data_IF_144071514960
#
_entry.id   IF_144071514960
#
_cell.length_a   1.000
_cell.length_b   1.000
_cell.length_c   1.000
_cell.angle_alpha   90.00
_cell.angle_beta   90.00
_cell.angle_gamma   90.00
#
_symmetry.space_group_name_H-M   'P 1'
#
loop_
_entity.id
_entity.type
_entity.pdbx_description
1 polymer ?
#
# COMPACT_ATOMS: atom_id res chain seq x y z
N UNK A 1 -11.70 -53.51 -65.39
CA UNK A 1 -9.93 -53.50 -65.26
C UNK A 1 -9.44 -52.73 -65.86
N UNK A 2 -8.52 -51.69 -65.18
CA UNK A 2 -7.74 -50.63 -66.10
C UNK A 2 -8.55 -49.26 -65.71
N UNK A 3 -8.10 -48.62 -65.12
CA UNK A 3 -7.28 -46.63 -66.11
C UNK A 3 -6.90 -46.08 -64.68
N UNK A 4 -5.74 -45.72 -65.07
CA UNK A 4 -4.81 -44.80 -64.50
C UNK A 4 -4.93 -43.25 -64.15
N UNK A 5 -4.86 -42.25 -63.07
CA UNK A 5 -3.98 -41.41 -63.20
C UNK A 5 -3.59 -40.84 -62.00
N UNK A 6 -2.42 -40.18 -61.71
CA UNK A 6 -2.02 -39.60 -60.42
C UNK A 6 -2.28 -37.91 -59.91
N UNK A 7 -2.41 -38.25 -58.87
CA UNK A 7 -2.65 -36.60 -58.66
C UNK A 7 -1.42 -36.77 -56.98
N UNK A 8 -0.40 -35.90 -57.29
CA UNK A 8 0.25 -35.44 -55.81
C UNK A 8 -0.49 -34.59 -54.49
N UNK A 9 -0.21 -34.65 -53.65
CA UNK A 9 -0.42 -34.04 -52.44
C UNK A 9 -0.03 -33.93 -50.97
N UNK A 10 1.34 -33.20 -51.46
CA UNK A 10 2.20 -33.36 -50.28
C UNK A 10 1.47 -32.17 -49.46
N UNK A 11 1.26 -32.91 -48.18
CA UNK A 11 0.20 -32.01 -47.07
C UNK A 11 1.97 -31.18 -46.34
N UNK A 12 1.81 -30.03 -46.50
CA UNK A 12 2.50 -28.64 -45.84
C UNK A 12 1.89 -28.94 -44.14
N UNK A 13 3.37 -29.47 -43.52
CA UNK A 13 3.15 -29.65 -42.19
C UNK A 13 3.54 -27.67 -41.77
N UNK A 14 2.66 -26.74 -42.24
CA UNK A 14 3.06 -25.17 -41.40
C UNK A 14 1.81 -25.19 -40.43
N UNK A 15 2.16 -25.95 -39.08
CA UNK A 15 1.77 -26.03 -37.67
C UNK A 15 2.84 -25.30 -37.15
N UNK A 16 2.92 -23.97 -37.32
CA UNK A 16 3.69 -23.07 -35.98
C UNK A 16 3.25 -22.97 -34.65
N UNK A 17 3.53 -23.80 -34.09
CA UNK A 17 3.04 -23.79 -32.23
C UNK A 17 2.95 -22.95 -32.18
N UNK A 18 1.76 -21.48 -32.16
CA UNK A 18 1.64 -20.35 -31.50
C UNK A 18 1.11 -20.71 -30.21
N UNK A 19 2.67 -20.48 -28.91
CA UNK A 19 2.33 -20.72 -27.65
C UNK A 19 0.71 -20.19 -27.46
N UNK A 20 -0.07 -20.30 -26.69
CA UNK A 20 -1.35 -20.01 -26.28
C UNK A 20 -0.95 -18.61 -25.63
N UNK A 21 -1.66 -17.48 -26.44
CA UNK A 21 -1.22 -15.75 -25.85
C UNK A 21 -2.40 -16.10 -24.77
N UNK A 22 -1.57 -16.10 -23.52
CA UNK A 22 -2.60 -15.97 -22.17
C UNK A 22 -3.24 -14.34 -22.19
N UNK A 23 -4.61 -14.55 -22.61
CA UNK A 23 -5.30 -12.96 -21.74
C UNK A 23 -4.62 -12.55 -20.89
N UNK A 24 -4.33 -11.19 -20.78
CA UNK A 24 -4.08 -9.97 -19.60
C UNK A 24 -5.26 -10.84 -18.18
N UNK A 25 -6.27 -11.33 -18.23
CA UNK A 25 -7.11 -11.69 -17.08
C UNK A 25 -6.22 -12.74 -16.94
N UNK A 26 -6.04 -14.17 -17.72
CA UNK A 26 -5.22 -15.60 -17.33
C UNK A 26 -4.04 -14.70 -16.97
N UNK A 27 -3.19 -14.14 -17.60
CA UNK A 27 -2.06 -14.01 -16.53
C UNK A 27 -2.17 -13.09 -15.29
N UNK A 28 -2.94 -12.53 -15.15
CA UNK A 28 -3.28 -11.88 -13.54
C UNK A 28 -3.96 -13.57 -12.96
N UNK A 29 -4.72 -13.93 -13.57
CA UNK A 29 -5.09 -15.22 -12.57
C UNK A 29 -3.75 -16.21 -12.31
N UNK A 30 -2.78 -16.40 -13.13
CA UNK A 30 -1.98 -17.81 -13.21
C UNK A 30 -0.55 -17.15 -12.43
N UNK A 31 -0.71 -15.52 -11.89
CA UNK A 31 0.57 -14.99 -11.43
C UNK A 31 1.54 -14.85 -12.33
N UNK A 32 1.87 -14.93 -13.19
CA UNK A 32 2.80 -15.13 -14.31
C UNK A 32 3.27 -13.88 -15.07
N UNK A 33 2.97 -12.47 -14.38
CA UNK A 33 3.90 -11.48 -14.47
C UNK A 33 2.72 -10.42 -15.18
N UNK A 34 1.73 -10.05 -14.57
CA UNK A 34 0.68 -8.80 -15.32
C UNK A 34 1.54 -6.99 -14.67
N UNK A 35 2.13 -7.55 -13.87
CA UNK A 35 2.72 -6.23 -13.40
C UNK A 35 3.89 -6.09 -12.61
N UNK A 36 4.78 -4.44 -13.20
CA UNK A 36 6.08 -4.30 -12.84
C UNK A 36 6.10 -3.33 -12.02
N UNK A 37 5.78 -3.96 -10.79
CA UNK A 37 5.66 -3.04 -9.68
C UNK A 37 6.92 -2.24 -8.80
N UNK A 38 7.85 -3.23 -8.68
CA UNK A 38 8.78 -2.91 -8.29
C UNK A 38 9.85 -2.40 -9.12
N UNK A 39 10.03 -2.29 -10.61
CA UNK A 39 10.44 -1.70 -10.98
C UNK A 39 10.20 -0.29 -11.56
N UNK A 40 8.17 0.00 -11.43
CA UNK A 40 8.06 1.55 -10.95
C UNK A 40 8.12 2.03 -9.68
N UNK A 41 8.67 1.68 -8.68
CA UNK A 41 8.59 1.72 -7.15
C UNK A 41 8.88 3.44 -7.17
N UNK A 42 9.49 3.94 -7.99
CA UNK A 42 9.96 5.45 -8.00
C UNK A 42 8.70 6.29 -8.18
N UNK A 43 8.38 5.97 -8.76
CA UNK A 43 6.30 6.62 -9.17
C UNK A 43 6.23 6.21 -8.12
N UNK A 44 5.71 4.50 -7.28
CA UNK A 44 4.57 4.58 -6.38
C UNK A 44 4.94 5.68 -5.00
N UNK A 45 6.23 5.84 -4.65
CA UNK A 45 6.73 5.78 -3.76
C UNK A 45 6.36 7.98 -3.95
N UNK A 46 6.28 8.13 -4.79
CA UNK A 46 5.95 9.67 -5.54
C UNK A 46 4.45 9.69 -5.41
N UNK A 47 3.72 8.66 -5.88
CA UNK A 47 1.97 8.74 -5.39
C UNK A 47 2.01 8.73 -3.68
N UNK A 48 2.68 7.42 -3.36
CA UNK A 48 2.20 7.43 -1.47
C UNK A 48 3.17 8.33 -1.09
N UNK A 49 4.16 9.37 -1.28
CA UNK A 49 4.58 10.50 -0.84
C UNK A 49 3.59 12.04 -1.16
N UNK A 50 2.73 12.08 -2.30
CA UNK A 50 2.09 12.73 -2.44
C UNK A 50 0.80 12.51 -1.65
N UNK A 51 0.39 11.01 -1.45
CA UNK A 51 -1.15 10.93 -0.92
C UNK A 51 -0.54 11.23 1.30
N UNK A 52 0.86 10.95 1.61
CA UNK A 52 0.41 11.44 2.87
C UNK A 52 0.56 12.95 3.06
N UNK A 53 1.38 13.58 2.14
CA UNK A 53 1.47 15.42 2.19
C UNK A 53 0.19 15.78 2.25
N UNK A 54 -0.91 15.57 1.65
CA UNK A 54 -2.17 15.92 1.35
C UNK A 54 -2.85 15.57 2.45
N UNK A 55 -2.86 14.18 3.51
CA UNK A 55 -3.38 13.81 4.62
C UNK A 55 -2.90 14.73 5.95
N UNK A 56 -1.42 14.90 6.02
CA UNK A 56 -0.44 15.84 7.04
C UNK A 56 -1.03 17.08 7.23
N UNK A 57 -1.38 18.05 5.31
CA UNK A 57 -1.26 19.27 5.21
C UNK A 57 -2.66 19.10 5.49
N UNK A 58 -3.94 18.25 5.36
CA UNK A 58 -5.39 18.25 5.81
C UNK A 58 -5.52 18.26 7.80
N UNK A 59 -4.91 17.31 8.11
CA UNK A 59 -4.36 17.74 9.67
C UNK A 59 -4.20 18.68 10.40
N UNK A 60 -3.30 19.00 9.55
CA UNK A 60 -2.66 20.65 10.08
C UNK A 60 -3.33 21.61 9.71
N UNK A 61 -3.82 21.81 8.64
CA UNK A 61 -5.05 22.84 8.38
C UNK A 61 -6.35 23.31 9.20
N UNK A 62 -6.62 21.41 9.13
CA UNK A 62 -8.34 21.43 9.41
C UNK A 62 -8.47 21.10 10.65
N UNK A 63 -7.21 20.04 11.13
CA UNK A 63 -7.71 19.35 12.30
C UNK A 63 -9.20 18.13 12.01
N UNK A 64 -9.04 17.33 13.15
CA UNK A 64 -10.62 16.33 13.60
C UNK A 64 -11.71 17.24 14.48
N UNK A 65 -12.83 16.83 13.63
CA UNK A 65 -13.73 16.56 14.21
C UNK A 65 -14.27 15.74 14.89
N UNK A 66 -13.88 15.95 16.42
CA UNK A 66 -14.26 14.85 17.71
C UNK A 66 -16.45 14.55 17.47
N UNK A 67 -16.52 13.87 17.71
CA UNK A 67 -17.89 13.55 18.06
C UNK A 67 -18.15 13.58 19.52
N UNK A 68 -19.51 13.79 19.79
CA UNK A 68 -19.78 14.07 21.10
C UNK A 68 -19.31 13.29 22.16
N UNK A 69 -18.92 11.89 21.38
CA UNK A 69 -18.44 10.50 22.75
C UNK A 69 -16.68 11.11 23.15
N UNK A 70 -16.32 12.10 22.82
CA UNK A 70 -14.91 12.87 22.96
C UNK A 70 -15.40 13.81 23.62
N UNK A 71 -15.56 14.50 23.12
CA UNK A 71 -15.94 16.20 23.83
C UNK A 71 -16.89 16.14 24.59
N UNK A 72 -17.74 15.27 24.97
CA UNK A 72 -19.04 15.66 25.77
C UNK A 72 -20.24 16.30 24.81
N UNK A 73 -21.69 16.11 25.00
CA UNK A 73 -22.49 17.09 24.44
C UNK A 73 -23.85 16.73 24.40
N UNK A 74 -24.68 17.08 23.43
CA UNK A 74 -25.71 16.44 22.50
C UNK A 74 -25.59 16.44 21.48
N UNK A 75 -26.67 15.45 20.80
CA UNK A 75 -26.31 15.23 19.80
C UNK A 75 -27.70 14.73 18.95
N UNK A 76 -28.78 15.68 18.20
CA UNK A 76 -30.18 15.32 17.64
C UNK A 76 -29.92 15.41 15.99
N UNK A 77 -31.27 14.05 15.90
CA UNK A 77 -30.98 13.66 14.47
C UNK A 77 -32.21 13.80 14.14
N UNK A 78 -32.64 14.28 12.59
CA UNK A 78 -33.90 14.28 12.18
C UNK A 78 -34.04 14.09 10.32
N UNK A 79 -34.76 13.44 9.77
CA UNK A 79 -34.67 13.92 8.33
C UNK A 79 -35.27 15.30 7.87
N UNK A 80 -34.16 15.25 7.14
CA UNK A 80 -33.96 16.71 6.20
C UNK A 80 -35.10 17.40 6.22
N UNK A 81 -36.07 16.98 4.99
CA UNK A 81 -37.11 17.34 4.28
C UNK A 81 -36.42 18.50 3.74
N UNK A 82 -37.33 19.24 3.72
CA UNK A 82 -36.99 20.83 3.30
C UNK A 82 -35.86 21.90 4.16
N UNK A 83 -35.36 21.25 5.02
CA UNK A 83 -35.20 22.33 6.20
C UNK A 83 -33.64 22.45 5.84
N UNK A 84 -32.93 23.76 5.75
CA UNK A 84 -31.93 24.14 5.80
C UNK A 84 -30.43 24.88 6.88
N UNK A 85 -29.62 24.35 6.76
CA UNK A 85 -29.05 24.74 7.76
C UNK A 85 -29.07 25.61 8.57
N UNK A 86 -29.19 26.58 8.28
CA UNK A 86 -29.80 27.64 8.32
C UNK A 86 -31.28 28.25 9.22
N UNK A 87 -31.86 27.95 8.62
CA UNK A 87 -33.11 27.51 9.67
C UNK A 87 -33.34 26.59 10.48
N UNK A 88 -32.31 25.67 10.64
CA UNK A 88 -32.19 24.30 11.91
C UNK A 88 -31.49 25.37 12.79
N UNK A 89 -30.31 26.05 12.97
CA UNK A 89 -29.51 26.93 13.14
C UNK A 89 -30.45 27.98 14.18
N UNK A 90 -31.28 28.34 13.51
CA UNK A 90 -32.18 29.53 14.29
C UNK A 90 -33.60 29.12 15.09
N UNK A 91 -34.13 27.97 14.81
CA UNK A 91 -34.71 27.20 15.75
C UNK A 91 -33.79 26.83 16.77
N UNK A 92 -33.00 26.07 16.55
CA UNK A 92 -32.08 25.71 18.20
C UNK A 92 -32.00 26.98 19.13
N UNK A 93 -31.42 27.98 18.24
CA UNK A 93 -31.11 29.50 19.11
C UNK A 93 -31.94 30.09 19.53
N UNK A 94 -33.02 29.84 19.26
CA UNK A 94 -34.79 30.17 19.62
C UNK A 94 -35.32 29.59 21.15
N UNK A 95 -34.82 28.18 20.82
CA UNK A 95 -35.15 27.30 21.89
C UNK A 95 -33.96 26.95 22.78
N UNK A 96 -33.20 27.23 22.48
CA UNK A 96 -32.08 27.60 23.62
C UNK A 96 -31.36 28.19 23.98
N UNK A 97 -31.20 29.46 23.32
CA UNK A 97 -30.68 30.22 23.88
C UNK A 97 -29.28 30.73 23.54
N UNK A 98 -28.68 29.54 23.05
CA UNK A 98 -27.56 29.53 22.46
C UNK A 98 -27.34 29.24 20.97
N UNK A 99 -26.20 29.25 20.41
CA UNK A 99 -26.04 28.66 18.94
C UNK A 99 -25.27 27.36 19.11
N UNK A 100 -26.04 26.55 18.21
CA UNK A 100 -25.35 24.94 18.08
C UNK A 100 -23.69 25.29 17.60
N UNK A 101 -22.71 24.23 18.28
CA UNK A 101 -21.71 23.73 17.60
C UNK A 101 -21.52 23.90 16.41
N UNK A 102 -22.49 22.85 15.71
CA UNK A 102 -22.59 22.38 14.39
C UNK A 102 -24.02 22.21 14.09
N UNK A 103 -23.96 22.39 12.75
CA UNK A 103 -25.47 22.08 11.95
C UNK A 103 -24.97 21.41 10.65
N UNK A 104 -25.25 20.12 10.25
CA UNK A 104 -24.49 19.51 9.37
C UNK A 104 -25.68 19.01 8.53
N UNK A 105 -25.68 18.49 6.92
CA UNK A 105 -26.87 18.17 6.49
C UNK A 105 -25.45 16.52 6.05
N UNK A 106 -26.30 15.39 6.60
CA UNK A 106 -25.59 14.09 6.11
C UNK A 106 -26.48 13.30 5.29
N UNK A 107 -25.95 13.11 4.03
CA UNK A 107 -26.42 12.53 2.65
C UNK A 107 -27.06 13.11 1.78
N UNK A 108 -27.76 12.79 0.98
CA UNK A 108 -28.46 13.19 -0.33
C UNK A 108 -29.81 12.64 -0.84
N UNK A 109 -30.41 14.13 -1.67
CA UNK A 109 -31.72 13.49 -1.61
C UNK A 109 -33.02 13.35 -0.33
N UNK A 110 -33.71 12.20 -0.45
CA UNK A 110 -34.93 12.40 -0.11
C UNK A 110 -34.45 11.61 1.77
N UNK A 111 -33.33 10.95 1.69
CA UNK A 111 -33.22 10.04 2.77
C UNK A 111 -31.79 11.02 3.68
N UNK A 112 -31.58 12.39 2.98
CA UNK A 112 -30.64 13.35 3.68
C UNK A 112 -31.31 13.45 5.21
N UNK A 113 -30.29 13.44 6.14
CA UNK A 113 -30.46 13.67 7.88
C UNK A 113 -29.77 15.28 8.02
N UNK A 114 -30.31 15.87 8.95
CA UNK A 114 -29.97 17.17 9.55
C UNK A 114 -29.07 16.45 10.97
N UNK A 115 -28.18 16.68 11.19
CA UNK A 115 -27.53 16.81 12.72
C UNK A 115 -27.07 17.95 13.32
N UNK A 116 -27.75 17.94 14.34
CA UNK A 116 -27.45 19.30 14.85
C UNK A 116 -26.20 18.60 16.17
N UNK A 117 -25.52 19.52 16.66
CA UNK A 117 -24.45 19.38 18.00
C UNK A 117 -24.32 20.38 18.78
N UNK A 118 -24.36 19.97 20.16
CA UNK A 118 -24.35 21.19 20.67
C UNK A 118 -23.31 20.27 22.49
N UNK A 119 -23.35 21.82 23.45
CA UNK A 119 -22.92 21.44 24.42
C UNK A 119 -23.99 20.53 25.25
N UNK A 120 -23.72 20.14 26.31
CA UNK A 120 -24.55 19.31 27.11
C UNK A 120 -26.46 19.92 27.59
N UNK A 121 -26.93 19.21 26.34
CA UNK A 121 -28.29 19.55 27.33
C UNK A 121 -29.09 19.40 27.88
N UNK A 122 -29.68 19.54 29.37
CA UNK A 122 -30.86 19.16 30.06
C UNK A 122 -31.73 18.26 29.22
N UNK A 123 -32.36 17.03 30.20
CA UNK A 123 -33.43 16.84 29.86
C UNK A 123 -34.86 17.51 29.13
N UNK A 124 -34.91 18.15 29.83
CA UNK A 124 -35.77 19.46 29.63
C UNK A 124 -35.65 20.36 28.66
N UNK A 125 -34.12 20.85 28.23
CA UNK A 125 -34.11 21.42 27.11
C UNK A 125 -33.98 20.68 25.78
N UNK A 126 -33.31 19.20 25.70
CA UNK A 126 -33.65 18.53 24.80
C UNK A 126 -35.25 18.36 24.38
N UNK A 127 -36.59 18.27 25.46
CA UNK A 127 -37.62 18.11 25.50
C UNK A 127 -37.88 19.15 24.51
N UNK A 128 -37.52 20.66 25.05
CA UNK A 128 -38.31 21.52 24.21
C UNK A 128 -37.48 21.63 22.82
N UNK A 129 -36.27 21.89 22.74
CA UNK A 129 -35.92 21.77 21.55
C UNK A 129 -36.22 20.55 20.54
N UNK A 130 -36.76 19.37 20.89
CA UNK A 130 -37.78 18.32 19.89
C UNK A 130 -38.78 19.15 20.01
N UNK A 131 -39.43 19.75 20.36
CA UNK A 131 -40.79 20.05 20.11
C UNK A 131 -40.75 21.12 19.53
N UNK A 132 -39.41 22.25 19.31
CA UNK A 132 -39.28 23.11 18.70
C UNK A 132 -39.40 22.80 17.35
N UNK A 133 -38.09 21.58 16.80
CA UNK A 133 -37.88 21.36 15.84
C UNK A 133 -39.19 20.59 14.83
N UNK A 134 -40.31 20.20 16.16
CA UNK A 134 -40.90 19.09 15.93
C UNK A 134 -42.21 20.08 14.70
N UNK A 135 -42.10 21.22 15.34
CA UNK A 135 -43.34 22.38 15.16
C UNK A 135 -42.94 23.30 13.92
N UNK A 136 -41.42 23.35 13.83
CA UNK A 136 -41.17 24.18 12.84
C UNK A 136 -40.78 23.39 11.64
N UNK A 137 -40.25 22.10 11.48
CA UNK A 137 -40.35 21.16 10.27
C UNK A 137 -40.96 20.02 9.99
N UNK A 138 -41.55 19.75 10.94
CA UNK A 138 -42.54 18.34 10.93
C UNK A 138 -41.93 17.38 10.56
N UNK A 139 -40.47 16.89 10.79
CA UNK A 139 -39.99 15.94 10.51
C UNK A 139 -41.19 14.21 10.60
N UNK A 140 -41.12 13.60 9.02
CA UNK A 140 -41.61 12.18 8.31
C UNK A 140 -41.38 11.43 8.99
N UNK A 141 -41.88 10.15 9.92
CA UNK A 141 -41.52 9.06 9.85
C UNK A 141 -41.28 7.99 8.91
N UNK A 142 -41.19 6.73 9.34
CA UNK A 142 -41.12 5.98 8.16
C UNK A 142 -42.42 5.54 7.31
N UNK A 143 -43.31 5.68 8.25
CA UNK A 143 -45.36 5.80 7.33
C UNK A 143 -45.53 7.35 6.98
N UNK A 144 -44.11 8.01 6.78
CA UNK A 144 -44.76 9.16 5.78
C UNK A 144 -45.42 10.10 6.74
N UNK A 145 -45.71 9.95 7.94
CA UNK A 145 -46.38 11.17 8.76
C UNK A 145 -45.50 12.11 9.44
N UNK A 146 -46.27 13.15 9.85
CA UNK A 146 -45.07 14.49 10.84
C UNK A 146 -45.09 12.88 12.28
N UNK A 147 -43.52 12.99 12.69
CA UNK A 147 -43.67 12.63 14.20
C UNK A 147 -42.77 12.80 15.16
N UNK A 148 -42.92 12.96 16.14
CA UNK A 148 -41.90 13.13 17.42
C UNK A 148 -40.50 12.19 17.19
N UNK A 149 -41.25 11.22 16.78
CA UNK A 149 -40.08 9.86 16.99
C UNK A 149 -39.64 9.89 16.09
N UNK A 150 -39.92 10.60 15.04
CA UNK A 150 -38.53 10.97 13.78
C UNK A 150 -37.56 12.05 14.39
N UNK A 151 -37.53 12.15 15.45
CA UNK A 151 -36.10 13.07 15.90
C UNK A 151 -35.57 12.26 17.22
N UNK A 152 -34.02 12.13 16.66
CA UNK A 152 -33.63 10.98 17.90
C UNK A 152 -32.13 11.89 18.22
N UNK A 153 -32.23 11.67 19.55
CA UNK A 153 -31.23 12.12 19.95
C UNK A 153 -30.55 11.86 21.16
N UNK A 154 -28.80 11.70 20.99
CA UNK A 154 -28.05 11.25 21.59
C UNK A 154 -27.30 12.08 23.17
N UNK A 155 -27.44 12.18 24.43
CA UNK A 155 -26.37 12.92 24.82
C UNK A 155 -25.67 12.06 25.72
N UNK A 156 -23.98 12.54 25.60
CA UNK A 156 -23.13 11.96 26.37
C UNK A 156 -22.37 13.05 27.28
N UNK A 157 -22.19 12.61 28.80
CA UNK A 157 -21.98 13.41 29.92
C UNK A 157 -19.95 13.61 29.06
N UNK A 158 -19.34 14.53 30.29
CA UNK A 158 -17.93 14.98 29.83
C UNK A 158 -17.29 14.10 30.79
N UNK A 159 -17.63 13.30 31.51
CA UNK A 159 -16.92 12.88 32.36
C UNK A 159 -17.04 10.91 31.51
N UNK A 160 -17.55 10.44 30.94
CA UNK A 160 -18.02 9.51 29.81
C UNK A 160 -17.34 9.84 28.92
N UNK A 161 -16.79 10.54 28.10
CA UNK A 161 -15.82 11.39 26.98
C UNK A 161 -14.73 11.38 27.22
N UNK A 162 -14.14 11.87 28.42
CA UNK A 162 -12.92 11.67 29.25
C UNK A 162 -12.38 10.72 29.37
N UNK A 163 -13.18 9.90 29.77
CA UNK A 163 -13.10 8.15 30.78
C UNK A 163 -12.76 7.24 28.86
N UNK A 164 -13.66 7.47 28.21
CA UNK A 164 -13.19 6.83 26.64
C UNK A 164 -12.03 7.32 25.63
N UNK A 165 -11.96 8.56 25.76
CA UNK A 165 -10.90 9.45 25.01
C UNK A 165 -9.71 8.45 25.76
N UNK A 166 -9.57 8.05 26.66
CA UNK A 166 -8.21 8.18 27.60
C UNK A 166 -8.20 6.42 27.14
N UNK A 167 -9.25 5.71 27.34
CA UNK A 167 -9.35 4.13 26.86
C UNK A 167 -8.58 3.68 25.55
N UNK A 168 -9.68 4.49 24.98
CA UNK A 168 -9.07 4.38 23.05
C UNK A 168 -7.63 5.14 22.90
N UNK A 169 -7.29 5.66 23.31
CA UNK A 169 -5.84 6.02 23.38
C UNK A 169 -4.98 5.08 23.60
N UNK A 170 -5.36 4.29 25.12
CA UNK A 170 -4.43 3.16 25.66
C UNK A 170 -5.19 1.91 24.64
N UNK A 171 -5.83 1.86 24.48
CA UNK A 171 -6.33 0.59 23.49
C UNK A 171 -5.29 0.79 22.07
N UNK A 172 -5.25 1.77 21.22
CA UNK A 172 -4.33 1.62 19.79
C UNK A 172 -3.21 1.57 20.41
N UNK A 173 -2.29 2.62 21.40
CA UNK A 173 -0.62 2.26 22.04
C UNK A 173 -0.91 0.86 22.28
N UNK A 174 -1.67 0.17 23.23
CA UNK A 174 -1.26 -1.26 23.39
C UNK A 174 -1.58 -1.59 22.20
N UNK A 175 -1.99 -2.06 21.39
CA UNK A 175 -2.37 -2.53 20.24
C UNK A 175 -0.81 -2.29 18.70
N UNK A 176 -1.02 -1.36 18.61
CA UNK A 176 0.78 -0.98 17.97
C UNK A 176 1.76 -1.81 18.90
N UNK A 177 2.11 -2.01 20.17
CA UNK A 177 2.76 -1.89 20.51
C UNK A 177 2.80 -3.64 20.78
N UNK A 178 2.26 -4.64 20.53
CA UNK A 178 1.63 -5.80 20.24
C UNK A 178 1.99 -6.20 19.29
N UNK A 179 1.29 -5.33 18.05
CA UNK A 179 1.38 -5.70 16.97
C UNK A 179 3.27 -5.80 15.98
N UNK A 180 3.53 -4.12 16.97
CA UNK A 180 5.18 -4.44 16.62
C UNK A 180 6.02 -5.14 17.03
N UNK A 181 6.09 -5.73 18.64
CA UNK A 181 6.17 -7.06 19.43
C UNK A 181 6.35 -7.93 18.65
N UNK A 182 5.00 -8.65 18.11
CA UNK A 182 4.54 -9.67 16.66
C UNK A 182 5.90 -9.89 15.87
N UNK A 183 5.71 -8.94 15.03
CA UNK A 183 5.96 -8.69 13.74
C UNK A 183 7.43 -8.79 14.24
N UNK A 184 8.30 -8.19 14.77
CA UNK A 184 9.63 -8.17 15.52
C UNK A 184 9.69 -9.39 15.54
N UNK A 185 9.31 -10.32 16.44
CA UNK A 185 9.97 -11.55 16.48
C UNK A 185 9.53 -12.81 15.51
N UNK A 186 8.03 -12.42 14.75
CA UNK A 186 7.98 -13.28 12.93
C UNK A 186 8.68 -13.30 12.30
N UNK A 187 9.01 -11.93 12.19
CA UNK A 187 10.09 -11.39 10.53
C UNK A 187 11.54 -10.83 10.60
N UNK A 188 12.29 -11.05 9.95
CA UNK A 188 13.46 -10.57 10.08
C UNK A 188 13.11 -8.88 9.60
N UNK A 189 14.38 -8.31 10.44
CA UNK A 189 14.33 -6.81 10.67
C UNK A 189 14.11 -5.95 9.81
N UNK A 190 14.49 -6.37 8.12
CA UNK A 190 14.11 -5.37 7.15
C UNK A 190 12.46 -5.58 6.85
N UNK A 191 12.04 -6.68 6.66
CA UNK A 191 10.61 -6.70 6.65
C UNK A 191 9.95 -6.54 7.68
N UNK A 192 10.41 -6.64 9.17
CA UNK A 192 9.26 -6.02 10.32
C UNK A 192 9.38 -4.03 10.26
N UNK A 193 11.02 -3.36 9.84
CA UNK A 193 10.99 -2.21 9.68
C UNK A 193 9.58 -1.92 8.51
N UNK A 194 9.77 -2.30 7.47
CA UNK A 194 8.82 -2.14 6.10
C UNK A 194 7.51 -2.40 6.37
N UNK A 195 7.27 -3.54 7.27
CA UNK A 195 5.61 -3.62 7.86
C UNK A 195 5.01 -2.50 8.24
N UNK A 196 5.99 -1.98 9.59
CA UNK A 196 5.98 -1.37 10.42
C UNK A 196 5.56 0.21 9.96
N UNK A 197 6.53 0.89 9.30
CA UNK A 197 6.55 1.91 8.29
C UNK A 197 5.15 1.89 7.34
N UNK A 198 4.70 0.39 6.56
CA UNK A 198 3.18 0.53 6.33
C UNK A 198 2.45 1.12 6.87
N UNK A 199 2.25 0.50 8.18
CA UNK A 199 1.10 0.55 9.15
C UNK A 199 0.66 2.11 9.50
N UNK A 200 2.21 2.95 9.74
CA UNK A 200 2.26 4.24 9.78
C UNK A 200 1.71 5.04 8.86
N UNK A 201 2.16 4.27 7.60
CA UNK A 201 1.06 4.90 6.51
C UNK A 201 -0.31 4.88 6.25
N UNK A 202 -0.75 3.84 6.42
CA UNK A 202 -2.40 3.47 6.69
C UNK A 202 -2.97 4.25 7.88
N UNK A 203 -2.38 4.33 8.91
CA UNK A 203 -2.78 4.88 10.22
C UNK A 203 -2.89 6.69 9.80
N UNK A 204 -1.75 7.46 9.35
CA UNK A 204 -1.48 8.89 8.74
C UNK A 204 -2.44 8.88 7.52
N UNK A 205 -2.76 8.01 6.56
CA UNK A 205 -4.01 8.67 5.47
C UNK A 205 -4.91 8.23 5.41
N UNK A 206 -5.24 7.18 6.83
CA UNK A 206 -6.66 7.10 6.97
C UNK A 206 -7.11 7.93 7.95
N UNK A 207 -6.26 8.24 8.96
CA UNK A 207 -6.62 9.60 9.44
C UNK A 207 -6.45 10.90 8.77
N UNK A 208 -6.28 11.30 7.82
CA UNK A 208 -5.90 12.40 6.40
C UNK A 208 -6.99 12.28 5.92
N UNK A 209 -7.66 11.44 5.50
CA UNK A 209 -8.96 11.06 4.70
C UNK A 209 -10.25 11.67 5.76
N UNK A 210 -10.37 11.26 7.05
CA UNK A 210 -11.21 11.70 8.10
C UNK A 210 -10.73 13.14 8.36
N UNK A 211 -9.79 13.89 8.23
CA UNK A 211 -9.54 15.19 8.60
C UNK A 211 -10.00 16.23 7.29
N UNK A 212 -9.80 15.26 6.16
CA UNK A 212 -9.84 16.04 4.72
C UNK A 212 -11.21 16.28 3.80
N UNK A 213 -12.27 15.10 4.76
CA UNK A 213 -13.46 15.27 4.25
C UNK A 213 -14.02 16.26 5.92
N UNK A 214 -13.83 15.79 6.88
CA UNK A 214 -14.40 16.84 8.24
C UNK A 214 -14.99 15.49 8.56
N UNK A 215 -14.68 14.00 8.20
CA UNK A 215 -15.62 13.03 9.26
C UNK A 215 -15.31 13.18 10.76
N UNK A 216 -16.15 12.44 11.14
CA UNK A 216 -16.59 12.58 12.69
C UNK A 216 -15.74 11.55 13.10
N UNK A 217 -14.51 11.62 14.49
CA UNK A 217 -13.85 10.75 15.15
C UNK A 217 -14.85 10.52 16.27
N UNK A 218 -15.22 8.95 16.68
CA UNK A 218 -15.87 8.87 17.26
C UNK A 218 -15.36 7.04 18.34
N UNK A 219 -16.07 6.85 19.26
CA UNK A 219 -14.94 5.52 19.79
C UNK A 219 -15.79 4.29 18.79
N UNK A 220 -15.89 4.52 18.00
CA UNK A 220 -16.80 3.54 17.32
C UNK A 220 -15.24 3.38 15.51
N UNK A 221 -15.25 5.06 15.20
CA UNK A 221 -14.16 4.85 14.39
C UNK A 221 -12.82 4.52 14.77
N UNK A 222 -12.47 4.36 16.03
CA UNK A 222 -11.03 3.94 16.47
C UNK A 222 -11.48 2.34 16.57
N UNK A 223 -12.62 1.84 17.29
CA UNK A 223 -12.39 0.49 16.79
C UNK A 223 -12.14 0.09 15.53
N UNK A 224 -13.10 0.57 14.71
CA UNK A 224 -13.27 0.25 12.87
C UNK A 224 -11.52 0.54 12.48
N UNK A 225 -10.63 1.51 13.19
CA UNK A 225 -9.02 1.96 12.86
C UNK A 225 -8.53 0.85 13.07
N UNK A 226 -8.80 0.36 14.61
CA UNK A 226 -7.91 -1.13 14.73
C UNK A 226 -8.23 -2.22 14.16
N UNK A 227 -9.22 -3.00 13.68
CA UNK A 227 -9.83 -3.65 12.65
C UNK A 227 -8.86 -3.79 12.09
N UNK A 228 -9.12 -2.29 10.67
CA UNK A 228 -8.10 -2.11 9.33
C UNK A 228 -6.91 -2.26 9.86
N UNK A 229 -6.29 -1.73 10.68
CA UNK A 229 -5.09 -2.18 11.07
C UNK A 229 -4.37 -3.93 11.07
N UNK A 230 -5.38 -4.86 11.42
CA UNK A 230 -5.47 -6.01 11.79
C UNK A 230 -5.16 -6.63 9.98
N UNK A 231 -6.51 -5.88 9.64
CA UNK A 231 -7.06 -6.11 8.23
C UNK A 231 -5.46 -5.61 6.92
N UNK A 232 -5.01 -4.70 7.09
CA UNK A 232 -3.62 -4.30 6.33
C UNK A 232 -2.70 -5.55 6.67
N UNK A 233 -2.39 -5.45 7.98
CA UNK A 233 -1.38 -6.17 8.77
C UNK A 233 -1.41 -7.98 7.33
N UNK A 234 -2.18 -8.41 7.65
CA UNK A 234 -2.83 -9.36 7.27
C UNK A 234 -2.29 -9.71 5.75
N UNK A 235 -2.50 -9.00 4.93
CA UNK A 235 -1.99 -8.59 3.31
C UNK A 235 -0.62 -8.40 3.29
N UNK A 236 -0.47 -7.27 4.26
CA UNK A 236 1.26 -7.46 4.16
C UNK A 236 2.05 -8.68 4.37
N UNK A 237 1.62 -9.69 5.83
CA UNK A 237 2.33 -10.39 6.03
C UNK A 237 2.25 -11.50 4.89
N UNK A 238 1.14 -12.17 4.17
CA UNK A 238 0.87 -12.98 2.62
C UNK A 238 1.82 -12.52 1.80
N UNK A 239 1.98 -11.23 1.45
CA UNK A 239 3.32 -10.88 0.76
C UNK A 239 4.68 -10.73 1.11
N UNK A 240 4.78 -10.81 2.14
CA UNK A 240 6.01 -10.68 2.87
C UNK A 240 6.09 -12.71 2.93
N UNK A 241 5.52 -13.37 3.25
CA UNK A 241 5.53 -14.59 3.44
C UNK A 241 6.03 -15.07 2.10
N UNK A 242 5.42 -14.46 0.93
CA UNK A 242 5.98 -15.28 -0.75
C UNK A 242 7.17 -14.29 -1.09
N UNK A 243 7.38 -13.03 -0.37
CA UNK A 243 8.97 -12.83 -0.69
C UNK A 243 9.90 -13.41 -0.24
N UNK A 244 9.74 -13.89 1.33
CA UNK A 244 10.35 -14.72 1.68
C UNK A 244 10.62 -15.87 0.86
N UNK A 245 9.85 -17.05 0.57
CA UNK A 245 9.49 -18.06 0.28
C UNK A 245 10.36 -18.05 -1.40
N UNK A 246 10.15 -16.87 -2.15
CA UNK A 246 10.21 -16.68 -3.67
C UNK A 246 12.03 -16.12 -3.47
N UNK A 247 12.61 -15.66 -2.44
CA UNK A 247 14.05 -15.39 -1.91
C UNK A 247 14.90 -16.40 -1.13
N UNK A 248 14.09 -17.32 -0.46
CA UNK A 248 14.73 -18.27 0.15
C UNK A 248 16.17 -18.93 -0.08
N UNK A 249 16.21 -19.20 -1.78
CA UNK A 249 17.85 -19.80 -1.85
C UNK A 249 17.97 -18.48 -3.25
N UNK A 250 17.77 -17.44 -3.27
CA UNK A 250 17.93 -16.32 -4.74
C UNK A 250 19.64 -16.00 -4.51
N UNK A 251 20.44 -16.57 -3.26
CA UNK A 251 21.55 -16.75 -3.35
C UNK A 251 22.74 -17.48 -4.34
N UNK A 252 22.18 -18.71 -4.81
CA UNK A 252 22.51 -19.35 -5.01
C UNK A 252 22.13 -19.79 -6.82
N UNK A 253 21.28 -19.00 -7.49
CA UNK A 253 20.32 -18.48 -8.59
C UNK A 253 21.53 -17.31 -9.10
N UNK A 254 21.85 -16.96 -9.89
CA UNK A 254 22.06 -15.86 -10.61
C UNK A 254 20.95 -15.17 -12.15
N UNK A 255 20.01 -16.23 -11.96
CA UNK A 255 19.07 -15.99 -13.05
C UNK A 255 17.65 -14.40 -12.79
N UNK A 256 17.73 -14.57 -11.97
CA UNK A 256 16.88 -13.09 -11.42
C UNK A 256 17.21 -12.58 -10.23
N UNK A 257 16.77 -11.23 -10.02
CA UNK A 257 17.43 -10.48 -9.19
C UNK A 257 16.42 -10.68 -7.36
N UNK A 258 17.03 -9.81 -6.17
CA UNK A 258 15.72 -10.11 -5.63
C UNK A 258 14.68 -9.29 -5.40
N UNK A 259 14.48 -7.66 -6.65
CA UNK A 259 13.51 -7.65 -7.10
C UNK A 259 12.77 -7.69 -7.94
N UNK A 260 13.10 -8.56 -9.01
CA UNK A 260 12.31 -9.87 -9.61
C UNK A 260 11.80 -10.84 -8.49
N UNK A 261 12.26 -11.22 -7.91
CA UNK A 261 11.48 -12.09 -7.14
C UNK A 261 10.07 -11.81 -6.20
N UNK A 262 10.69 -10.76 -5.60
CA UNK A 262 9.89 -9.69 -5.01
C UNK A 262 8.62 -8.97 -6.19
N UNK A 263 8.90 -8.95 -6.92
CA UNK A 263 8.07 -8.44 -7.89
C UNK A 263 7.41 -9.61 -8.71
N UNK A 264 7.85 -10.73 -8.31
CA UNK A 264 6.97 -12.14 -8.68
C UNK A 264 5.89 -12.64 -7.47
N UNK A 265 6.48 -12.33 -6.46
CA UNK A 265 5.83 -12.26 -5.22
C UNK A 265 4.07 -11.55 -4.64
N UNK A 266 4.78 -10.56 -5.26
CA UNK A 266 3.11 -9.75 -5.62
C UNK A 266 2.29 -9.98 -6.65
N UNK A 267 2.72 -10.37 -8.03
CA UNK A 267 2.09 -10.92 -9.07
C UNK A 267 1.39 -12.40 -8.81
N UNK A 268 1.78 -12.84 -7.56
CA UNK A 268 1.27 -14.57 -7.60
C UNK A 268 0.38 -13.89 -6.06
N UNK A 269 0.24 -13.18 -5.37
CA UNK A 269 -0.72 -12.51 -4.59
C UNK A 269 -1.36 -11.95 -4.88
N UNK A 270 -1.04 -11.13 -5.87
CA UNK A 270 -1.90 -10.25 -6.22
C UNK A 270 -3.79 -10.46 -6.09
N UNK A 271 -4.06 -11.07 -7.04
CA UNK A 271 -5.39 -11.80 -6.90
C UNK A 271 -5.59 -12.04 -5.53
N UNK A 272 -5.22 -12.44 -5.08
CA UNK A 272 -5.67 -13.40 -3.54
C UNK A 272 -5.51 -12.07 -3.09
N UNK A 273 -4.67 -10.83 -2.93
CA UNK A 273 -5.05 -9.42 -1.93
C UNK A 273 -6.52 -8.89 -2.59
N UNK A 274 -6.70 -8.68 -3.81
CA UNK A 274 -7.94 -8.06 -4.74
C UNK A 274 -9.41 -9.09 -4.04
N UNK A 275 -8.95 -10.14 -3.93
CA UNK A 275 -9.88 -11.22 -3.68
C UNK A 275 -10.85 -11.08 -1.78
N UNK A 276 -9.86 -11.03 -1.40
CA UNK A 276 -9.76 -10.53 0.46
C UNK A 276 -10.58 -9.16 0.55
N UNK A 277 -9.65 -8.53 -0.04
CA UNK A 277 -10.15 -7.07 0.27
C UNK A 277 -11.28 -7.01 -0.14
N UNK A 278 -11.90 -7.23 -1.57
CA UNK A 278 -13.49 -6.87 -2.08
C UNK A 278 -14.30 -7.96 -1.31
N UNK A 279 -13.97 -9.02 -0.69
CA UNK A 279 -15.02 -9.88 -0.35
C UNK A 279 -14.94 -8.86 1.28
N UNK A 280 -13.87 -8.46 1.57
CA UNK A 280 -14.14 -7.36 3.05
C UNK A 280 -14.85 -5.85 2.86
N UNK A 281 -14.67 -5.61 1.43
CA UNK A 281 -15.45 -4.36 1.60
C UNK A 281 -16.81 -4.51 1.22
N UNK A 282 -17.16 -5.64 0.24
CA UNK A 282 -18.81 -5.72 0.44
C UNK A 282 -19.44 -5.79 1.06
N UNK A 283 -19.32 -6.36 2.52
CA UNK A 283 -20.73 -6.74 3.51
C UNK A 283 -20.21 -4.80 4.19
N UNK A 284 -18.97 -4.45 4.41
CA UNK A 284 -18.99 -2.93 4.71
C UNK A 284 -19.63 -1.62 3.82
N UNK A 285 -19.69 -2.31 2.11
CA UNK A 285 -20.50 -1.40 1.63
C UNK A 285 -22.01 -1.80 1.66
N UNK A 286 -22.48 -2.82 1.83
CA UNK A 286 -23.79 -3.12 2.08
C UNK A 286 -24.54 -2.98 3.57
N UNK A 287 -23.67 -2.83 4.58
CA UNK A 287 -23.94 -1.76 5.58
C UNK A 287 -23.86 -0.56 5.22
N UNK A 288 -23.20 0.48 4.42
CA UNK A 288 -23.05 1.66 4.46
C UNK A 288 -24.19 2.23 3.73
N UNK A 289 -24.84 1.25 2.43
CA UNK A 289 -26.09 1.49 1.69
C UNK A 289 -27.19 1.47 2.84
N UNK A 290 -26.94 -0.08 3.41
CA UNK A 290 -28.69 -0.04 4.14
C UNK A 290 -28.51 0.99 5.76
N UNK A 291 -27.31 1.30 6.43
CA UNK A 291 -27.28 2.34 7.64
C UNK A 291 -27.40 3.74 6.79
N UNK A 292 -27.15 4.28 5.86
CA UNK A 292 -27.01 5.79 5.22
C UNK A 292 -28.62 5.86 4.52
N UNK A 293 -29.13 4.19 3.56
CA UNK A 293 -30.68 4.64 3.14
C UNK A 293 -31.49 3.95 3.85
N UNK A 294 -31.40 3.02 4.55
CA UNK A 294 -32.95 2.35 5.01
C UNK A 294 -32.93 3.11 6.90
N UNK A 295 -32.08 3.22 7.60
CA UNK A 295 -31.72 3.49 8.96
C UNK A 295 -31.20 4.64 9.46
N UNK A 296 -30.47 5.69 8.92
CA UNK A 296 -30.23 6.91 8.84
C UNK A 296 -29.31 6.74 10.13
N UNK A 297 -28.84 5.81 10.97
CA UNK A 297 -28.07 5.92 12.25
C UNK A 297 -26.22 5.98 12.02
N UNK A 298 -25.76 7.28 12.16
CA UNK A 298 -24.73 7.83 12.32
C UNK A 298 -23.41 7.04 12.35
N UNK A 299 -23.80 6.34 14.03
CA UNK A 299 -22.70 5.56 14.56
C UNK A 299 -22.19 4.27 13.51
N UNK A 300 -23.19 3.72 13.18
CA UNK A 300 -22.86 2.58 12.12
C UNK A 300 -22.39 2.87 10.86
N UNK A 301 -22.88 4.35 10.18
CA UNK A 301 -22.03 4.83 9.25
C UNK A 301 -21.06 5.28 9.20
N UNK A 302 -20.54 5.36 10.27
CA UNK A 302 -18.88 5.86 10.70
C UNK A 302 -17.79 4.98 11.21
N UNK A 303 -19.06 3.45 11.72
CA UNK A 303 -17.49 2.57 11.25
C UNK A 303 -17.63 2.14 9.75
N UNK A 304 -18.78 1.87 9.28
CA UNK A 304 -18.67 2.19 7.64
C UNK A 304 -17.32 2.30 7.39
N UNK A 305 -17.30 3.71 7.00
CA UNK A 305 -16.83 4.53 6.50
C UNK A 305 -15.23 4.36 6.80
N UNK A 306 -15.25 3.85 8.42
CA UNK A 306 -13.27 4.15 8.55
C UNK A 306 -13.07 2.81 7.98
N UNK A 307 -13.79 1.88 7.81
CA UNK A 307 -13.30 0.31 7.58
C UNK A 307 -13.49 0.85 6.07
N UNK A 308 -14.26 1.04 5.32
CA UNK A 308 -14.19 1.18 3.74
C UNK A 308 -12.36 1.72 3.53
N UNK A 309 -12.22 2.85 4.05
CA UNK A 309 -11.24 3.60 4.08
C UNK A 309 -9.84 2.93 4.31
N UNK A 310 -10.05 2.44 5.44
CA UNK A 310 -9.02 1.35 5.76
C UNK A 310 -8.83 0.43 4.87
N UNK A 311 -9.35 -0.26 4.63
CA UNK A 311 -9.46 -1.47 3.47
C UNK A 311 -8.51 -1.44 1.93
N UNK A 312 -9.13 0.00 2.10
CA UNK A 312 -9.07 0.70 0.70
C UNK A 312 -7.00 0.89 0.35
N UNK A 313 -7.24 1.83 1.20
CA UNK A 313 -5.70 2.07 1.51
C UNK A 313 -4.39 0.95 2.11
N UNK A 314 -4.99 0.10 3.18
CA UNK A 314 -4.30 -0.93 3.38
C UNK A 314 -4.13 -2.30 2.17
N UNK A 315 -5.09 -2.30 1.30
CA UNK A 315 -4.75 -2.61 -0.13
C UNK A 315 -3.59 -2.23 -0.90
N UNK A 316 -3.82 -0.97 -0.90
CA UNK A 316 -3.03 0.04 -1.52
C UNK A 316 -1.50 -0.55 -1.05
N UNK A 317 -1.71 -0.08 0.44
CA UNK A 317 -0.10 0.13 0.62
C UNK A 317 0.44 -1.42 0.82
N UNK A 318 0.14 -1.97 0.94
CA UNK A 318 0.78 -3.64 1.14
C UNK A 318 1.29 -4.07 -0.48
N UNK A 319 0.63 -3.58 -0.98
CA UNK A 319 0.89 -4.20 -2.58
C UNK A 319 1.80 -2.93 -2.97
N UNK A 320 2.00 -1.83 -3.16
CA UNK A 320 3.07 -0.86 -3.67
C UNK A 320 3.45 0.31 -2.61
N UNK A 321 2.97 -0.01 -1.61
CA UNK A 321 4.02 0.83 -0.52
C UNK A 321 5.10 -0.05 -0.31
N UNK A 322 4.64 -1.35 0.64
CA UNK A 322 5.18 -2.22 1.42
C UNK A 322 6.58 -3.29 1.36
N UNK A 323 6.21 -3.74 -0.59
CA UNK A 323 7.25 -4.41 -0.74
C UNK A 323 8.15 -3.84 -1.03
N UNK A 324 7.96 -2.37 -2.35
CA UNK A 324 8.86 -1.69 -3.32
C UNK A 324 9.72 -1.52 -1.53
N UNK A 325 9.26 -0.86 -0.41
CA UNK A 325 9.78 -0.21 0.67
C UNK A 325 11.00 -1.44 1.32
N UNK A 326 10.41 -2.38 1.35
CA UNK A 326 11.57 -3.90 2.11
C UNK A 326 12.32 -3.63 0.32
N UNK A 327 12.03 -3.78 -0.64
CA UNK A 327 13.58 -4.11 -1.72
C UNK A 327 14.14 -3.47 -1.70
N UNK A 328 13.77 -1.66 -1.37
CA UNK A 328 14.79 -0.57 -1.26
C UNK A 328 15.39 -0.87 -0.32
N UNK A 329 15.29 -1.18 0.84
CA UNK A 329 15.90 -1.10 2.44
C UNK A 329 16.98 -2.54 2.25
N UNK A 330 16.45 -3.67 1.39
CA UNK A 330 17.23 -4.93 0.86
C UNK A 330 18.45 -4.26 0.00
N UNK A 331 17.94 -3.60 -1.26
CA UNK A 331 19.30 -3.49 -1.77
C UNK A 331 20.24 -2.42 -1.64
N UNK A 332 20.41 -1.96 -0.11
CA UNK A 332 21.07 -1.67 0.26
C UNK A 332 22.04 -2.24 1.22
N UNK A 333 21.28 -3.55 1.38
CA UNK A 333 22.36 -4.73 2.23
C UNK A 333 23.28 -4.72 1.23
N UNK A 334 24.94 -5.40 1.34
CA UNK A 334 26.13 -5.39 0.54
C UNK A 334 25.02 -7.19 -0.15
N UNK A 335 25.24 -8.06 0.98
CA UNK A 335 24.67 -8.97 -0.10
C UNK A 335 24.04 -8.87 -0.89
N UNK A 336 22.69 -8.21 -0.89
CA UNK A 336 21.63 -8.52 -1.86
C UNK A 336 22.48 -7.21 -3.36
N UNK A 337 23.48 -6.06 -2.91
CA UNK A 337 23.76 -5.40 -4.10
C UNK A 337 25.04 -6.37 -4.76
N UNK A 338 25.34 -7.29 -4.05
CA UNK A 338 26.43 -8.22 -4.61
C UNK A 338 26.18 -9.10 -5.39
N UNK A 339 25.19 -9.76 -5.07
CA UNK A 339 24.46 -10.60 -5.64
C UNK A 339 23.42 -9.99 -6.99
N UNK A 340 23.28 -9.06 -7.15
CA UNK A 340 22.66 -8.07 -7.95
C UNK A 340 23.04 -7.86 -8.84
N UNK A 341 24.58 -7.52 -8.56
CA UNK A 341 25.92 -7.04 -9.47
C UNK A 341 26.07 -8.09 -10.31
N UNK A 342 26.22 -9.54 -9.86
CA UNK A 342 26.40 -10.90 -10.10
C UNK A 342 25.20 -11.14 -11.64
N UNK A 343 24.30 -11.10 -11.15
CA UNK A 343 22.93 -11.20 -12.05
C UNK A 343 23.21 -10.38 -13.61
N UNK A 344 23.24 -9.10 -13.36
CA UNK A 344 23.37 -8.18 -13.89
C UNK A 344 25.19 -8.25 -14.96
N UNK A 345 25.72 -8.45 -14.36
CA UNK A 345 27.10 -8.53 -15.01
C UNK A 345 27.50 -9.89 -16.08
N UNK A 346 26.45 -11.24 -15.48
CA UNK A 346 25.88 -11.72 -16.50
C UNK A 346 24.67 -11.73 -17.18
N UNK A 347 24.09 -10.94 -17.65
CA UNK A 347 23.19 -10.76 -18.47
C UNK A 347 23.46 -9.66 -19.32
N UNK A 348 24.47 -9.13 -19.42
CA UNK A 348 25.61 -8.28 -21.09
C UNK A 348 25.34 -9.31 -21.31
N UNK A 349 25.53 -9.01 -22.54
CA UNK A 349 26.15 -9.63 -23.94
C UNK A 349 27.46 -10.05 -23.98
N UNK A 350 27.75 -11.32 -24.28
CA UNK A 350 29.10 -10.95 -24.67
C UNK A 350 29.18 -10.71 -25.95
N UNK A 351 28.58 -9.55 -26.69
CA UNK A 351 28.65 -8.81 -27.68
C UNK A 351 30.31 -8.12 -27.79
N UNK A 352 31.04 -7.66 -26.79
CA UNK A 352 32.08 -6.80 -27.04
C UNK A 352 33.17 -7.95 -27.68
N UNK A 353 33.59 -9.41 -27.72
CA UNK A 353 34.39 -10.69 -27.88
C UNK A 353 34.29 -10.80 -29.56
N UNK A 354 33.44 -10.47 -30.54
CA UNK A 354 33.26 -10.85 -32.05
C UNK A 354 33.11 -9.90 -32.57
N UNK A 355 33.88 -8.54 -32.74
CA UNK A 355 33.97 -7.72 -33.75
C UNK A 355 35.28 -7.15 -33.19
N UNK A 356 36.72 -7.88 -33.08
CA UNK A 356 37.64 -7.79 -33.18
C UNK A 356 38.58 -8.78 -33.41
N UNK A 357 38.28 -9.27 -34.89
CA UNK A 357 39.15 -10.60 -35.57
C UNK A 357 39.04 -10.14 -37.08
N UNK A 358 38.98 -9.14 -37.87
CA UNK A 358 39.25 -9.49 -39.18
C UNK A 358 40.46 -9.76 -39.48
N UNK A 359 40.70 -10.85 -40.36
CA UNK A 359 42.18 -11.09 -41.06
C UNK A 359 42.20 -9.78 -41.85
N UNK A 360 43.48 -9.22 -42.44
CA UNK A 360 44.23 -8.39 -43.18
C UNK A 360 44.71 -9.30 -44.35
N UNK A 361 43.96 -9.54 -46.02
CA UNK A 361 44.91 -9.68 -46.77
C UNK A 361 44.74 -9.03 -47.96
N UNK A 362 46.06 -8.48 -48.26
CA UNK A 362 46.44 -8.45 -49.93
C UNK A 362 46.23 -7.40 -50.60
N UNK A 363 47.53 -6.24 -50.41
CA UNK A 363 47.79 -5.08 -51.87
C UNK A 363 48.97 -4.61 -51.62
N UNK A 364 49.98 -5.49 -51.97
CA UNK A 364 50.97 -4.83 -52.68
C UNK A 364 51.44 -3.75 -53.61
N UNK A 365 51.55 -2.79 -53.62
CA UNK A 365 52.95 -2.05 -54.23
C UNK A 365 53.25 -0.79 -53.76
N UNK A 366 54.47 -0.39 -53.84
CA UNK A 366 55.60 0.43 -53.47
C UNK A 366 55.54 1.59 -54.21
N UNK A 367 55.74 3.13 -53.42
CA UNK A 367 56.46 4.15 -54.19
C UNK A 367 57.25 5.20 -53.44
N UNK A 368 58.43 5.41 -52.95
CA UNK A 368 59.27 6.11 -52.18
C UNK A 368 59.21 7.79 -53.17
N UNK A 369 59.11 8.73 -52.23
CA UNK A 369 59.49 9.94 -52.65
C UNK A 369 59.95 10.70 -50.91
N UNK A 370 61.21 10.79 -50.89
CA UNK A 370 61.45 11.82 -50.08
C UNK A 370 60.95 13.33 -50.35
N UNK A 371 60.62 14.23 -49.10
CA UNK A 371 61.54 15.22 -48.80
C UNK A 371 60.83 16.89 -47.87
N UNK A 372 61.89 17.05 -46.83
CA UNK A 372 61.71 18.47 -46.43
C UNK A 372 60.51 18.79 -45.34
N UNK A 373 61.51 19.30 -44.32
CA UNK A 373 60.81 20.38 -42.81
C UNK A 373 59.96 21.49 -42.81
N UNK A 374 59.24 21.74 -41.73
CA UNK A 374 59.93 22.44 -40.89
C UNK A 374 58.67 22.70 -39.47
N UNK A 375 59.40 22.47 -38.40
CA UNK A 375 58.90 22.95 -36.79
C UNK A 375 57.47 23.43 -36.63
N UNK A 376 57.49 22.90 -35.00
CA UNK A 376 56.92 23.28 -33.82
C UNK A 376 57.19 23.00 -32.80
N UNK A 377 58.16 23.27 -31.58
CA UNK A 377 57.88 23.17 -30.23
C UNK A 377 57.76 22.36 -29.32
N UNK A 378 58.18 21.99 -28.54
CA UNK A 378 58.42 20.76 -27.15
C UNK A 378 57.62 21.52 -25.94
N UNK A 379 57.61 21.28 -24.43
CA UNK A 379 57.74 20.01 -24.33
C UNK A 379 56.24 19.59 -22.66
N UNK A 380 56.58 18.66 -22.68
CA UNK A 380 56.51 17.82 -21.31
C UNK A 380 56.03 16.51 -20.85
N UNK A 381 56.49 16.06 -20.13
CA UNK A 381 56.70 14.38 -19.32
C UNK A 381 56.22 14.46 -18.25
N UNK A 382 55.94 13.27 -17.18
CA UNK A 382 56.34 12.48 -17.62
C UNK A 382 55.41 10.44 -17.63
N UNK A 383 56.30 9.42 -17.73
CA UNK A 383 55.87 8.48 -18.20
C UNK A 383 55.51 7.69 -16.73
N UNK A 384 54.61 6.89 -16.72
CA UNK A 384 54.79 5.99 -15.10
C UNK A 384 54.40 4.58 -16.16
N UNK A 385 54.69 3.49 -15.58
CA UNK A 385 54.98 2.13 -16.17
C UNK A 385 53.59 1.27 -16.42
N UNK A 386 53.26 0.67 -17.19
CA UNK A 386 52.04 -0.39 -17.43
C UNK A 386 52.08 -1.58 -16.73
N UNK A 387 51.66 -2.01 -15.82
CA UNK A 387 51.74 -3.43 -15.19
C UNK A 387 51.67 -4.28 -15.99
N UNK A 388 52.65 -5.27 -15.50
CA UNK A 388 52.96 -6.81 -16.79
C UNK A 388 51.61 -7.56 -16.34
N UNK A 389 50.70 -8.30 -17.47
CA UNK A 389 49.52 -8.89 -17.47
C UNK A 389 50.65 -10.41 -17.25
N UNK A 390 50.36 -11.58 -16.47
CA UNK A 390 50.62 -12.72 -16.76
C UNK A 390 50.18 -13.52 -17.83
N UNK A 391 50.92 -14.29 -18.62
CA UNK A 391 50.25 -14.94 -19.67
C UNK A 391 49.57 -16.29 -19.08
N UNK A 392 48.33 -16.70 -20.13
CA UNK A 392 47.63 -17.94 -19.38
C UNK A 392 48.26 -19.07 -19.66
N UNK A 393 49.05 -20.05 -19.11
CA UNK A 393 49.39 -20.98 -19.15
C UNK A 393 49.84 -21.85 -17.97
N UNK A 394 49.91 -21.50 -16.36
CA UNK A 394 50.63 -22.21 -15.22
C UNK A 394 49.46 -22.87 -14.48
N UNK A 395 49.66 -24.08 -14.36
CA UNK A 395 49.12 -25.11 -13.20
C UNK A 395 49.70 -24.57 -11.98
N UNK A 396 48.31 -24.62 -11.13
CA UNK A 396 49.08 -24.22 -9.81
C UNK A 396 49.20 -25.59 -9.09
N UNK A 397 50.09 -25.66 -8.53
CA UNK A 397 51.01 -26.26 -7.72
C UNK A 397 50.01 -26.43 -6.38
N UNK A 398 50.08 -27.20 -5.54
CA UNK A 398 49.12 -27.57 -4.48
C UNK A 398 50.15 -27.50 -3.04
N UNK A 399 50.16 -26.13 -2.41
CA UNK A 399 50.62 -26.84 -0.50
C UNK A 399 49.81 -27.55 -0.16
N UNK A 400 51.23 -28.53 0.68
CA UNK A 400 51.08 -29.45 1.25
C UNK A 400 50.18 -29.17 2.72
N UNK A 401 49.03 -29.84 2.94
CA UNK A 401 48.10 -29.20 4.67
C UNK A 401 49.15 -29.92 5.77
N UNK A 402 49.50 -28.48 6.35
CA UNK A 402 50.04 -28.64 7.96
C UNK A 402 48.89 -29.51 8.53
N UNK A 403 49.31 -30.56 9.53
CA UNK A 403 48.30 -31.22 10.24
C UNK A 403 47.11 -30.22 11.12
N UNK A 404 45.82 -30.73 11.33
CA UNK A 404 45.25 -30.00 12.00
C UNK A 404 45.05 -31.30 13.87
N UNK A 405 45.23 -30.80 14.60
CA UNK A 405 45.15 -31.70 16.02
C UNK A 405 43.51 -31.64 16.32
N UNK A 406 43.22 -33.28 16.51
CA UNK A 406 41.84 -33.74 17.00
C UNK A 406 41.29 -33.23 18.42
N UNK A 407 40.12 -32.57 18.43
CA UNK A 407 39.55 -32.17 19.60
C UNK A 407 38.59 -33.28 19.70
N UNK A 408 39.07 -33.89 20.56
CA UNK A 408 38.74 -35.01 21.74
C UNK A 408 36.72 -34.25 22.55
N UNK A 409 36.38 -35.58 22.23
CA UNK A 409 34.67 -35.09 22.67
C UNK A 409 34.49 -35.53 23.42
N UNK A 410 34.44 -35.05 24.76
CA UNK A 410 34.20 -34.99 25.76
C UNK A 410 32.61 -35.46 26.21
N UNK A 411 31.85 -36.45 25.67
CA UNK A 411 30.50 -36.93 26.62
C UNK A 411 30.70 -37.46 27.84
N UNK A 412 29.64 -36.37 28.83
CA UNK A 412 29.60 -37.37 30.32
C UNK A 412 29.14 -36.17 31.27
N UNK A 413 27.68 -36.48 31.51
CA UNK A 413 27.53 -36.24 32.80
C UNK A 413 27.36 -34.71 33.63
N UNK A 414 25.80 -34.45 33.55
CA UNK A 414 24.61 -34.70 34.58
C UNK A 414 23.66 -33.97 34.61
#
# INVERSE_FOLDING_TARGET
MTSSKASEGAVELTGATELPHHNFISRLYTGTGAFEVIGRRKLWYGISGAIVAIALLSIILRGFTFGIDFKGGTTVSMPRGNAQTSQVSEVFRKAIGKDPESVVIVGNGASATVQIRSETLTNDQTTKLRNALFDAFQPKGNDGKPSKQAISDSAVSETWGDQITKKALIALVVFLALVSLYITVRYERYMAISALTTMCFDLTVTAGVYSLVGFEVTPATVIGLLTILGFSLYDTVIVFDKVEENTRDFQHTNRRTFAEHANLAINQTFMRSINTSLIGVLPVLALMVVAVWLLGVGTLKDLALVQLVGILVGTYSSIFFATPLLVTLRERTELVRTHTRRVLKRRKPSHAESAAEEPAEGGTEATEATDVTEAAEEPEAPSKPVANKPAPGARPVRPTGTRRPSGKRNAGRR
#
